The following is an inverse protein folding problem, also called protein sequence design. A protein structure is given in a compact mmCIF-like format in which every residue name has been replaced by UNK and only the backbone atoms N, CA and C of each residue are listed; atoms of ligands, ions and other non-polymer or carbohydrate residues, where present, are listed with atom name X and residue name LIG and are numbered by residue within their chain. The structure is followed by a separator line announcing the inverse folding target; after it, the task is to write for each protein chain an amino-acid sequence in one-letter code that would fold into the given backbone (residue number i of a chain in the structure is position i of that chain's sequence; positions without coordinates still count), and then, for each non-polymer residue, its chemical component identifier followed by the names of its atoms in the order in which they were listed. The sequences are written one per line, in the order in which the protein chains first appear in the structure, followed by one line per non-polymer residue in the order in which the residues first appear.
data_IF_000269757729
#
_entry.id   IF_000269757729
#
_cell.length_a   1.000
_cell.length_b   1.000
_cell.length_c   1.000
_cell.angle_alpha   90.00
_cell.angle_beta   90.00
_cell.angle_gamma   90.00
#
_symmetry.space_group_name_H-M   'P 1'
#
loop_
_entity.id
_entity.type
_entity.pdbx_description
1 polymer ?
#
# COMPACT_ATOMS: atom_id res chain seq x y z
N UNK A 1 -75.07 -27.64 -38.64
CA UNK A 1 -74.97 -26.18 -39.55
C UNK A 1 -75.85 -25.31 -39.14
N UNK A 2 -76.23 -24.17 -38.73
CA UNK A 2 -74.39 -23.24 -38.35
C UNK A 2 -74.19 -22.96 -36.83
N UNK A 3 -72.90 -22.59 -36.75
CA UNK A 3 -72.69 -21.89 -35.37
C UNK A 3 -72.83 -20.59 -35.55
N UNK A 4 -73.19 -19.87 -34.19
CA UNK A 4 -72.78 -18.87 -33.33
C UNK A 4 -72.64 -18.63 -32.12
N UNK A 5 -71.37 -18.37 -31.76
CA UNK A 5 -70.65 -18.21 -30.49
C UNK A 5 -71.41 -16.96 -29.68
N UNK A 6 -70.78 -17.03 -28.40
CA UNK A 6 -70.36 -15.44 -27.72
C UNK A 6 -71.11 -15.66 -26.57
N UNK A 7 -70.56 -14.99 -24.94
CA UNK A 7 -69.16 -14.90 -24.61
C UNK A 7 -69.42 -15.19 -23.22
N UNK A 8 -68.98 -16.11 -22.54
CA UNK A 8 -68.98 -16.29 -21.03
C UNK A 8 -67.75 -15.04 -20.28
N UNK A 9 -67.61 -14.00 -19.42
CA UNK A 9 -66.59 -13.67 -18.99
C UNK A 9 -66.52 -14.38 -17.86
N UNK A 10 -65.15 -15.18 -18.17
CA UNK A 10 -64.45 -15.25 -16.53
C UNK A 10 -63.40 -14.36 -16.11
N UNK A 11 -63.16 -13.75 -15.39
CA UNK A 11 -62.15 -12.90 -14.56
C UNK A 11 -60.63 -14.02 -14.86
N UNK A 12 -60.05 -14.14 -14.96
CA UNK A 12 -58.61 -15.16 -14.38
C UNK A 12 -57.45 -13.85 -13.91
N UNK A 13 -57.65 -14.06 -12.61
CA UNK A 13 -57.08 -13.37 -11.51
C UNK A 13 -55.25 -13.93 -12.03
N UNK A 14 -54.86 -12.85 -12.33
CA UNK A 14 -53.01 -13.51 -12.75
C UNK A 14 -52.44 -13.41 -11.46
N UNK A 15 -51.75 -14.30 -10.50
CA UNK A 15 -51.23 -14.23 -9.87
C UNK A 15 -49.70 -14.14 -10.30
N UNK A 16 -48.95 -13.44 -9.93
CA UNK A 16 -48.08 -12.92 -10.14
C UNK A 16 -46.67 -13.57 -8.59
N UNK A 17 -46.23 -14.39 -9.11
CA UNK A 17 -45.45 -15.11 -7.82
C UNK A 17 -44.14 -14.08 -8.47
N UNK A 18 -44.03 -13.35 -7.23
CA UNK A 18 -42.87 -13.02 -7.13
C UNK A 18 -41.44 -14.13 -6.77
N UNK A 19 -40.63 -13.49 -7.61
CA UNK A 19 -39.55 -15.00 -7.22
C UNK A 19 -38.56 -13.81 -6.47
N UNK A 20 -38.56 -13.92 -5.10
CA UNK A 20 -37.43 -13.13 -4.45
C UNK A 20 -36.49 -14.27 -4.14
N UNK A 21 -35.31 -13.92 -5.31
CA UNK A 21 -34.20 -14.17 -5.10
C UNK A 21 -33.58 -13.91 -3.75
N UNK A 22 -33.12 -14.86 -2.94
CA UNK A 22 -32.15 -14.32 -1.96
C UNK A 22 -30.77 -14.15 -2.46
N UNK A 23 -30.29 -12.80 -2.36
CA UNK A 23 -28.88 -12.85 -2.91
C UNK A 23 -28.06 -13.40 -1.43
N UNK A 24 -27.55 -14.66 -1.20
CA UNK A 24 -26.50 -14.88 -0.18
C UNK A 24 -25.58 -14.00 0.09
N UNK A 25 -25.54 -13.29 1.62
CA UNK A 25 -24.70 -12.22 1.58
C UNK A 25 -22.88 -13.15 1.17
N UNK A 26 -22.51 -12.51 0.48
CA UNK A 26 -20.71 -13.01 0.20
C UNK A 26 -20.26 -13.48 1.71
N UNK A 27 -20.01 -14.81 2.31
CA UNK A 27 -19.20 -14.32 3.05
C UNK A 27 -18.36 -14.67 2.87
N UNK A 28 -17.19 -13.48 3.09
CA UNK A 28 -15.86 -13.71 3.30
C UNK A 28 -14.97 -14.70 3.65
N UNK A 29 -14.40 -15.13 3.22
CA UNK A 29 -13.83 -16.38 3.42
C UNK A 29 -12.99 -15.97 4.76
N UNK A 30 -13.11 -16.86 5.95
CA UNK A 30 -12.19 -16.59 7.03
C UNK A 30 -10.62 -16.19 6.79
N UNK A 31 -10.74 -15.17 6.60
CA UNK A 31 -8.90 -14.43 6.77
C UNK A 31 -8.12 -15.71 7.69
N UNK A 32 -6.87 -15.79 7.11
CA UNK A 32 -5.68 -16.49 7.96
C UNK A 32 -5.23 -15.66 8.96
N UNK A 33 -5.09 -15.24 10.14
CA UNK A 33 -4.89 -14.45 11.15
C UNK A 33 -3.48 -14.28 11.17
N UNK A 34 -2.59 -15.44 10.48
CA UNK A 34 -1.43 -15.29 10.23
C UNK A 34 -0.47 -14.66 8.85
N UNK A 35 -1.71 -14.81 7.58
CA UNK A 35 -1.33 -13.89 6.53
C UNK A 35 -1.38 -12.42 6.77
N UNK A 36 -2.77 -12.01 7.41
CA UNK A 36 -3.14 -10.72 7.77
C UNK A 36 -1.89 -10.46 9.10
N UNK A 37 -1.35 -10.89 9.86
CA UNK A 37 -0.34 -10.70 10.34
C UNK A 37 1.00 -10.23 9.85
N UNK A 38 1.62 -11.22 8.65
CA UNK A 38 2.29 -11.01 8.32
C UNK A 38 2.16 -9.92 7.18
N UNK A 39 1.07 -9.67 6.27
CA UNK A 39 1.03 -8.21 5.63
C UNK A 39 1.37 -6.86 6.24
N UNK A 40 0.34 -7.01 7.41
CA UNK A 40 0.17 -6.05 8.41
C UNK A 40 2.07 -5.38 9.13
N UNK A 41 2.60 -6.69 9.40
CA UNK A 41 4.29 -6.53 9.13
C UNK A 41 5.25 -5.64 7.72
N UNK A 42 4.50 -6.15 6.90
CA UNK A 42 5.14 -5.40 5.64
C UNK A 42 5.02 -4.37 5.34
N UNK A 43 3.64 -4.01 5.63
CA UNK A 43 3.12 -2.61 5.70
C UNK A 43 3.38 -1.93 6.66
N UNK A 44 3.51 -1.94 8.11
CA UNK A 44 4.12 -0.92 9.21
C UNK A 44 5.32 -1.28 8.82
N UNK A 45 6.20 -1.73 8.23
CA UNK A 45 7.34 -1.39 7.83
C UNK A 45 7.77 -0.62 6.81
N UNK A 46 6.96 -0.48 5.81
CA UNK A 46 7.10 0.20 5.04
C UNK A 46 6.32 1.69 5.81
N UNK A 47 5.51 2.01 6.01
CA UNK A 47 4.83 3.01 6.77
C UNK A 47 6.13 3.53 8.13
N UNK A 48 6.63 3.03 8.96
CA UNK A 48 8.23 3.62 9.51
C UNK A 48 9.66 4.35 8.81
N UNK A 49 9.48 3.47 7.32
CA UNK A 49 10.50 4.36 6.46
C UNK A 49 9.86 5.12 5.93
N UNK A 50 8.66 5.74 5.46
CA UNK A 50 8.10 6.62 5.04
C UNK A 50 7.93 7.77 5.73
N UNK A 51 7.90 7.78 7.08
CA UNK A 51 7.88 8.65 8.33
C UNK A 51 9.25 9.20 8.33
N UNK A 52 10.06 8.39 7.95
CA UNK A 52 11.62 9.12 8.06
C UNK A 52 12.02 10.19 6.77
N UNK A 53 10.89 9.97 5.81
CA UNK A 53 10.85 11.22 4.58
C UNK A 53 10.78 12.16 5.13
N UNK A 54 10.46 13.09 5.97
CA UNK A 54 10.24 14.30 6.79
C UNK A 54 12.00 14.71 7.46
N UNK A 55 12.26 13.69 7.77
CA UNK A 55 13.60 14.40 8.35
C UNK A 55 14.92 14.10 6.89
N UNK A 56 14.36 13.08 5.91
CA UNK A 56 15.21 13.62 4.69
C UNK A 56 14.43 15.09 4.04
N UNK A 57 13.19 15.23 4.16
CA UNK A 57 13.15 16.39 2.99
C UNK A 57 13.93 17.73 4.06
N UNK A 58 13.40 17.68 5.19
CA UNK A 58 13.85 18.81 6.23
C UNK A 58 15.50 18.80 5.94
N UNK A 59 16.32 17.82 5.60
CA UNK A 59 17.46 18.48 5.87
C UNK A 59 18.25 18.56 4.13
N UNK A 60 17.25 17.85 3.02
CA UNK A 60 17.67 18.87 1.95
C UNK A 60 16.95 20.19 2.01
N UNK A 61 16.01 20.09 2.08
CA UNK A 61 15.60 21.87 1.91
C UNK A 61 16.18 22.49 2.86
N UNK A 62 17.06 22.71 3.89
CA UNK A 62 18.42 23.36 4.32
C UNK A 62 19.12 23.32 3.60
N UNK A 63 19.88 21.99 3.27
CA UNK A 63 20.71 22.17 2.32
C UNK A 63 20.92 22.27 0.96
N UNK A 64 19.73 22.36 0.05
CA UNK A 64 19.47 22.70 -1.13
C UNK A 64 19.76 21.54 -2.11
N UNK A 65 20.23 20.03 -1.58
CA UNK A 65 20.27 19.20 -2.04
C UNK A 65 18.54 18.71 -2.77
N UNK A 66 18.89 18.29 -3.92
CA UNK A 66 17.61 17.53 -5.07
C UNK A 66 17.10 16.57 -4.02
N UNK A 67 15.62 16.14 -4.38
CA UNK A 67 14.64 14.84 -3.97
C UNK A 67 15.71 13.72 -4.15
N UNK A 68 15.59 13.62 -5.80
CA UNK A 68 16.13 12.93 -6.81
C UNK A 68 17.69 12.38 -6.81
N UNK A 69 18.13 11.25 -6.36
CA UNK A 69 19.18 11.03 -6.27
C UNK A 69 19.39 9.43 -7.00
N UNK A 70 19.72 9.76 -8.12
CA UNK A 70 19.13 8.77 -8.74
C UNK A 70 20.50 7.14 -8.65
N UNK A 71 21.62 7.74 -8.18
CA UNK A 71 23.01 6.83 -8.05
C UNK A 71 22.51 6.12 -6.58
N UNK A 72 22.19 7.37 -5.46
CA UNK A 72 21.93 6.46 -4.07
C UNK A 72 20.45 5.96 -3.95
N UNK A 73 19.61 5.86 -4.82
CA UNK A 73 18.66 5.35 -5.14
C UNK A 73 19.00 4.09 -5.64
N UNK A 74 19.67 4.00 -6.87
CA UNK A 74 20.07 2.06 -7.37
C UNK A 74 21.12 1.66 -6.06
N UNK A 75 21.83 2.15 -5.53
CA UNK A 75 22.83 1.48 -4.74
C UNK A 75 21.77 0.75 -3.12
N UNK A 76 20.55 1.47 -2.74
CA UNK A 76 19.40 1.12 -2.14
C UNK A 76 19.01 0.07 -2.69
N UNK A 77 18.70 -0.46 -3.96
CA UNK A 77 18.35 -1.18 -4.89
C UNK A 77 18.64 -1.87 -4.50
N UNK A 78 20.53 -2.50 -4.95
CA UNK A 78 21.40 -3.72 -4.75
C UNK A 78 21.45 -3.69 -4.03
N UNK A 79 21.52 -2.88 -3.05
CA UNK A 79 21.90 -3.18 -1.32
C UNK A 79 20.66 -4.55 -0.83
N UNK A 80 19.32 -4.17 -1.59
CA UNK A 80 17.95 -4.74 -1.19
C UNK A 80 17.80 -6.32 -1.89
N UNK A 81 18.44 -5.79 -3.10
CA UNK A 81 18.45 -7.19 -3.99
C UNK A 81 20.18 -8.09 -3.24
N UNK A 82 20.63 -7.88 -2.76
CA UNK A 82 22.41 -8.47 -2.01
C UNK A 82 21.55 -9.61 -0.30
N UNK A 83 20.54 -8.36 0.27
CA UNK A 83 20.00 -9.24 1.37
C UNK A 83 19.13 -9.73 1.18
N UNK A 84 17.98 -9.68 0.00
CA UNK A 84 17.22 -10.74 -0.63
C UNK A 84 17.48 -11.58 -0.50
N UNK A 85 18.58 -12.36 -1.55
CA UNK A 85 19.58 -13.49 -1.87
C UNK A 85 20.01 -13.87 -0.11
N UNK A 86 20.82 -13.10 0.40
CA UNK A 86 21.47 -14.00 1.71
C UNK A 86 20.44 -14.38 2.37
N UNK A 87 18.82 -13.79 2.51
CA UNK A 87 18.42 -13.86 3.81
C UNK A 87 16.99 -15.09 2.90
N UNK A 88 17.15 -15.42 1.60
CA UNK A 88 16.67 -16.61 1.03
C UNK A 88 14.95 -15.70 0.61
N UNK A 89 15.41 -14.63 0.79
CA UNK A 89 13.52 -13.79 0.12
C UNK A 89 13.87 -13.60 -1.37
N UNK A 90 12.28 -13.68 -1.99
CA UNK A 90 12.38 -14.16 -3.69
C UNK A 90 13.23 -11.85 -3.55
N UNK A 91 14.47 -11.97 -4.22
CA UNK A 91 14.92 -10.50 -4.70
C UNK A 91 14.25 -9.91 -6.17
N UNK A 92 13.26 -10.61 -6.85
CA UNK A 92 12.55 -9.59 -7.86
C UNK A 92 11.16 -8.88 -6.64
N UNK A 93 10.82 -9.72 -6.27
CA UNK A 93 9.66 -9.23 -5.01
C UNK A 93 10.42 -7.80 -4.14
N UNK A 94 11.70 -8.03 -3.30
CA UNK A 94 12.34 -7.36 -2.59
C UNK A 94 12.54 -6.05 -3.22
N UNK A 95 13.21 -6.14 -4.72
CA UNK A 95 13.17 -5.33 -5.52
C UNK A 95 11.98 -3.77 -5.82
N UNK A 96 10.65 -4.79 -6.52
CA UNK A 96 9.96 -4.28 -6.58
C UNK A 96 9.51 -3.15 -5.60
N UNK A 97 9.10 -4.20 -4.59
CA UNK A 97 8.65 -3.33 -3.11
C UNK A 97 9.68 -2.36 -2.55
N UNK A 98 11.00 -2.25 -3.04
CA UNK A 98 11.68 -1.54 -2.51
C UNK A 98 11.63 -0.13 -3.70
N UNK A 99 11.32 -0.47 -4.89
CA UNK A 99 11.46 0.85 -5.57
C UNK A 99 10.28 1.22 -5.68
N UNK A 100 9.23 1.17 -4.96
CA UNK A 100 7.81 1.68 -4.33
C UNK A 100 7.99 2.65 -3.20
N UNK A 101 9.03 1.74 -2.12
CA UNK A 101 9.26 2.66 -1.14
C UNK A 101 10.33 3.72 -1.73
N UNK A 102 10.79 3.51 -2.32
CA UNK A 102 11.75 4.52 -2.85
C UNK A 102 10.47 6.07 -3.17
N UNK A 103 10.10 5.19 -4.01
CA UNK A 103 8.78 6.62 -4.68
C UNK A 103 8.50 7.21 -3.80
N UNK A 104 7.44 6.49 -2.71
CA UNK A 104 6.40 7.11 -2.09
C UNK A 104 7.52 7.73 -1.14
N UNK A 105 8.65 7.64 -0.74
CA UNK A 105 9.44 8.70 0.12
C UNK A 105 10.16 9.77 -0.71
N UNK A 106 9.64 9.99 -1.98
CA UNK A 106 9.86 11.19 -2.24
C UNK A 106 8.88 12.19 -2.83
N UNK A 107 7.17 10.80 -2.87
CA UNK A 107 6.47 11.64 -3.06
C UNK A 107 6.03 12.72 -1.35
N UNK A 108 6.73 12.34 -0.33
CA UNK A 108 6.41 13.20 0.75
C UNK A 108 7.16 13.92 0.78
N UNK A 109 8.62 13.71 0.73
CA UNK A 109 9.71 14.83 0.33
C UNK A 109 9.35 16.00 -0.53
N UNK A 110 8.98 15.53 -1.83
CA UNK A 110 8.39 16.69 -2.60
C UNK A 110 6.89 17.52 -2.04
N UNK A 111 6.09 17.16 -1.63
CA UNK A 111 4.82 17.79 -0.89
C UNK A 111 5.24 18.59 0.30
N UNK A 112 6.36 17.93 1.05
CA UNK A 112 7.08 19.06 2.30
C UNK A 112 7.94 20.11 1.84
N UNK A 113 8.36 20.05 0.99
CA UNK A 113 9.23 20.83 0.48
C UNK A 113 8.42 21.64 -0.25
N UNK A 114 7.98 21.87 -1.29
CA UNK A 114 6.13 22.49 -1.90
C UNK A 114 5.90 23.53 -1.24
N UNK A 115 5.48 23.14 0.28
CA UNK A 115 5.00 23.63 0.95
C UNK A 115 5.86 24.37 2.00
N UNK A 116 7.21 24.38 2.40
CA UNK A 116 7.97 24.97 3.01
C UNK A 116 8.45 26.06 2.14
N UNK A 117 8.36 25.84 0.61
CA UNK A 117 8.53 26.99 0.10
C UNK A 117 7.42 27.99 -0.40
N UNK A 118 5.99 27.36 -0.34
CA UNK A 118 4.92 28.63 -0.25
C UNK A 118 5.06 29.23 1.24
N UNK A 119 5.21 28.21 2.16
CA UNK A 119 4.63 28.63 3.77
C UNK A 119 6.26 28.75 4.39
N UNK A 120 6.77 29.32 4.14
CA UNK A 120 8.53 29.66 4.57
C UNK A 120 8.55 29.75 6.48
N UNK A 121 7.16 29.98 7.04
CA UNK A 121 6.90 30.57 8.25
C UNK A 121 6.69 28.75 9.04
N UNK A 122 6.74 27.87 8.03
CA UNK A 122 6.16 26.69 8.54
C UNK A 122 7.44 26.01 8.39
N UNK A 123 8.67 26.09 7.66
CA UNK A 123 9.64 25.27 7.34
C UNK A 123 10.46 24.88 8.80
N UNK A 124 11.21 23.75 8.36
CA UNK A 124 12.08 23.86 9.37
C UNK A 124 13.60 24.44 9.69
N UNK A 125 13.68 25.18 11.04
CA UNK A 125 15.47 25.40 10.66
C UNK A 125 16.21 24.55 11.38
N UNK A 126 16.10 23.45 11.56
CA UNK A 126 16.71 22.31 11.90
C UNK A 126 16.63 21.22 11.52
N UNK A 127 17.36 20.23 10.83
CA UNK A 127 17.23 18.81 10.66
C UNK A 127 18.60 17.98 10.82
N UNK A 128 18.26 16.68 10.99
CA UNK A 128 19.26 15.76 11.58
C UNK A 128 20.45 15.48 10.08
N UNK A 129 21.77 15.15 10.40
CA UNK A 129 22.31 14.91 9.43
C UNK A 129 22.03 13.71 8.64
N UNK A 130 22.23 13.90 7.43
CA UNK A 130 21.35 13.02 6.57
C UNK A 130 22.13 11.54 6.27
N UNK A 131 23.64 11.91 6.67
CA UNK A 131 24.82 9.94 6.57
C UNK A 131 24.78 9.61 7.58
N UNK A 132 25.12 10.52 8.72
CA UNK A 132 25.28 9.61 10.17
C UNK A 132 23.93 9.72 10.85
N UNK A 133 23.04 10.27 10.88
CA UNK A 133 21.56 9.92 11.42
C UNK A 133 20.58 9.39 11.03
N UNK A 134 19.84 10.01 9.60
CA UNK A 134 18.80 9.52 9.09
C UNK A 134 19.23 8.04 8.05
N UNK A 135 20.45 8.03 7.58
CA UNK A 135 20.74 6.79 6.72
C UNK A 135 20.73 5.20 7.79
N UNK A 136 21.36 5.52 8.88
CA UNK A 136 21.17 4.40 9.80
C UNK A 136 20.17 3.66 10.34
N UNK A 137 19.36 4.87 10.00
CA UNK A 137 17.51 4.47 10.43
C UNK A 137 16.95 3.92 9.45
N UNK A 138 17.10 4.42 7.95
CA UNK A 138 16.95 3.37 6.92
C UNK A 138 17.34 2.42 6.83
N UNK A 139 18.40 2.22 7.21
CA UNK A 139 18.99 0.76 6.81
C UNK A 139 18.51 -0.24 8.18
N UNK A 140 18.18 0.18 9.23
CA UNK A 140 17.51 -0.48 10.26
C UNK A 140 15.86 -0.75 9.84
N UNK A 141 15.79 0.25 9.19
CA UNK A 141 14.00 -0.74 8.45
C UNK A 141 13.79 -1.32 7.61
N UNK A 142 14.92 -1.34 6.61
CA UNK A 142 15.28 -1.89 5.17
C UNK A 142 15.48 -3.61 6.08
N UNK A 143 16.52 -3.39 7.01
CA UNK A 143 16.79 -5.05 7.64
C UNK A 143 15.80 -5.50 8.59
N UNK A 144 14.16 -4.87 8.63
CA UNK A 144 13.38 -5.60 8.94
C UNK A 144 12.19 -5.82 7.85
N UNK A 145 12.42 -4.56 6.82
CA UNK A 145 11.24 -4.48 5.61
C UNK A 145 11.71 -6.27 4.69
N UNK A 146 13.08 -6.54 4.48
CA UNK A 146 13.24 -7.76 3.51
C UNK A 146 13.06 -8.88 4.03
N UNK A 147 13.12 -9.16 5.09
CA UNK A 147 12.44 -10.88 5.92
C UNK A 147 11.16 -10.00 6.47
N UNK A 148 10.28 -9.68 6.51
CA UNK A 148 8.96 -9.37 6.20
C UNK A 148 8.43 -9.58 5.21
N UNK A 149 9.27 -9.14 4.38
CA UNK A 149 8.50 -9.41 2.77
C UNK A 149 8.44 -10.72 2.75
N UNK A 150 9.87 -11.80 3.53
CA UNK A 150 10.02 -13.11 2.87
C UNK A 150 8.74 -14.14 3.67
N UNK A 151 8.74 -13.36 5.19
CA UNK A 151 7.89 -14.10 5.67
C UNK A 151 6.07 -14.05 5.31
N UNK A 152 5.86 -13.29 4.55
CA UNK A 152 4.28 -12.49 4.02
C UNK A 152 4.50 -13.52 2.18
N UNK A 153 5.38 -14.18 1.81
CA UNK A 153 5.14 -14.78 0.68
C UNK A 153 3.90 -14.94 0.36
N UNK A 154 3.62 -16.15 1.15
CA UNK A 154 2.41 -16.67 0.55
C UNK A 154 1.29 -15.78 0.47
N UNK A 155 1.50 -14.89 1.42
CA UNK A 155 -0.15 -13.90 2.10
C UNK A 155 -0.03 -12.90 0.65
N UNK A 156 0.85 -12.62 0.19
CA UNK A 156 1.72 -11.81 -1.29
C UNK A 156 1.55 -12.24 -2.36
N UNK A 157 1.38 -13.93 -2.55
CA UNK A 157 1.08 -14.39 -4.00
C UNK A 157 -0.60 -14.88 -3.59
N UNK A 158 -1.35 -15.00 -2.22
CA UNK A 158 -2.37 -15.56 -2.68
C UNK A 158 -3.73 -14.31 -2.94
N UNK A 159 -4.57 -14.76 -3.69
CA UNK A 159 -6.11 -14.12 -4.51
C UNK A 159 -6.62 -12.68 -3.04
N UNK A 160 -6.33 -13.13 -1.74
CA UNK A 160 -6.69 -12.10 -1.06
C UNK A 160 -5.93 -10.63 -0.68
N UNK A 161 -4.68 -10.89 -1.04
CA UNK A 161 -3.44 -10.02 -0.80
C UNK A 161 -4.08 -8.70 -1.15
N UNK A 162 -4.68 -8.43 -1.91
CA UNK A 162 -5.02 -6.73 -2.02
C UNK A 162 -6.00 -6.57 -0.92
N UNK A 163 -6.82 -7.48 -0.60
CA UNK A 163 -7.75 -6.99 0.81
C UNK A 163 -7.01 -7.08 1.97
N UNK A 164 -5.98 -7.81 2.10
CA UNK A 164 -5.10 -7.82 3.35
C UNK A 164 -4.44 -6.36 3.53
N UNK A 165 -3.55 -5.79 2.33
CA UNK A 165 -2.90 -4.61 2.62
C UNK A 165 -3.90 -3.27 2.39
N UNK A 166 -5.31 -3.99 1.79
CA UNK A 166 -6.39 -2.73 1.74
C UNK A 166 -6.53 -2.33 3.53
N UNK A 167 -6.62 -3.39 4.47
CA UNK A 167 -7.17 -3.51 5.56
C UNK A 167 -6.06 -3.15 6.70
N UNK A 168 -4.39 -3.50 6.57
CA UNK A 168 -3.70 -2.88 6.92
C UNK A 168 -3.23 -1.38 6.91
N UNK A 169 -3.50 -1.27 5.45
CA UNK A 169 -3.32 0.12 4.96
C UNK A 169 -4.24 1.47 6.20
N UNK A 170 -5.48 0.81 5.85
CA UNK A 170 -6.73 1.04 6.49
C UNK A 170 -6.27 1.46 8.20
N UNK A 171 -5.79 0.29 8.74
CA UNK A 171 -5.35 0.18 10.30
C UNK A 171 -4.03 1.45 10.28
N UNK A 172 -3.19 1.39 9.98
CA UNK A 172 -2.01 1.83 9.99
C UNK A 172 -2.31 3.10 9.44
N UNK A 173 -2.92 3.41 8.62
CA UNK A 173 -2.96 4.83 8.14
C UNK A 173 -3.62 5.59 8.54
N UNK A 174 -4.58 5.54 9.76
CA UNK A 174 -5.15 6.43 10.75
C UNK A 174 -4.19 7.84 11.49
N UNK A 175 -5.01 9.19 11.22
CA UNK A 175 -3.99 10.20 11.63
C UNK A 175 -2.72 10.64 10.33
N UNK A 176 -2.72 9.39 9.37
CA UNK A 176 -2.14 10.39 8.66
C UNK A 176 -2.23 11.87 7.43
N UNK A 177 -1.80 12.33 7.45
CA UNK A 177 -2.29 13.70 6.50
C UNK A 177 -2.17 13.25 5.48
N UNK A 178 -2.85 14.14 4.34
CA UNK A 178 -3.20 14.06 2.85
C UNK A 178 -1.70 13.31 2.06
N UNK A 179 -0.82 14.18 2.23
CA UNK A 179 0.43 13.70 1.47
C UNK A 179 1.18 12.47 1.91
N UNK A 180 0.96 11.98 3.06
CA UNK A 180 1.26 10.80 3.94
C UNK A 180 0.63 9.68 3.24
N UNK A 181 -0.72 10.04 3.17
CA UNK A 181 -1.55 9.20 3.34
C UNK A 181 -1.61 8.55 1.16
N UNK A 182 -1.29 9.46 0.83
CA UNK A 182 -1.38 9.15 -0.55
C UNK A 182 0.18 8.39 -0.85
N UNK A 183 1.48 8.81 0.05
CA UNK A 183 2.71 8.02 -0.02
C UNK A 183 2.61 6.50 0.36
N UNK A 184 1.74 6.05 1.24
CA UNK A 184 1.62 5.11 2.12
C UNK A 184 0.61 4.12 0.80
N UNK A 185 -0.02 4.76 0.28
CA UNK A 185 -0.90 3.77 -1.01
C UNK A 185 -0.14 3.55 -1.61
N UNK A 186 1.32 4.33 -2.18
CA UNK A 186 2.14 4.06 -3.30
C UNK A 186 2.96 3.27 -2.94
N UNK A 187 3.66 3.04 -1.60
CA UNK A 187 4.66 2.44 -0.81
C UNK A 187 4.02 0.74 -0.77
N UNK A 188 2.64 0.56 -0.75
CA UNK A 188 2.31 -0.80 -0.55
C UNK A 188 1.49 -0.89 -2.26
N UNK A 189 1.40 -0.15 -3.11
CA UNK A 189 1.09 -0.51 -4.57
C UNK A 189 1.59 -1.96 -5.26
N UNK A 190 2.56 -2.18 -5.29
CA UNK A 190 3.40 -3.11 -5.68
C UNK A 190 3.71 -4.34 -4.49
N UNK A 191 3.06 -4.62 -3.40
CA UNK A 191 2.91 -5.45 -2.18
C UNK A 191 2.59 -7.11 -2.53
N UNK A 192 1.65 -6.92 -3.24
CA UNK A 192 0.95 -8.05 -3.99
C UNK A 192 1.38 -8.00 -5.16
N UNK A 193 1.77 -9.80 -5.56
CA UNK A 193 2.66 -9.99 -6.56
C UNK A 193 1.54 -9.57 -7.84
N UNK A 194 1.93 -9.50 -9.15
CA UNK A 194 1.30 -9.18 -10.40
C UNK A 194 0.10 -10.19 -10.47
N UNK A 195 0.11 -11.85 -10.27
CA UNK A 195 -0.57 -12.62 -10.47
C UNK A 195 -1.67 -12.98 -9.25
N UNK A 196 -1.76 -12.13 -8.06
CA UNK A 196 -2.24 -12.00 -7.17
C UNK A 196 -3.64 -11.56 -7.50
#
# INVERSE_FOLDING_TARGET
MPHRALLVSSAFAVSLAAVLGAAAPAQACPRDPAEQQAVTAVASAALDRLEIADDVAASKYLSGKAVADPAREQAVIDATIAAAKADGVDPVAAERIMRAQITASKQVQYALIARWHAHPDEAPTTAPDLTTSVRPRINAVDARLIPAIGQAHDALDDRSCGHLVKDARGELGQGLDDAHRKAFRTALATVCSPES
#
